data_IF_293624382185
#
_entry.id   IF_293624382185
#
_cell.length_a   1.000
_cell.length_b   1.000
_cell.length_c   1.000
_cell.angle_alpha   90.00
_cell.angle_beta   90.00
_cell.angle_gamma   90.00
#
_symmetry.space_group_name_H-M   'P 1'
#
loop_
_entity.id
_entity.type
_entity.pdbx_description
1 polymer ?
#
# COMPACT_ATOMS: atom_id res chain seq x y z
N UNK A 1 -31.75 14.64 4.00
CA UNK A 1 -31.77 15.30 2.26
C UNK A 1 -30.90 14.09 1.59
N UNK A 2 -31.38 13.46 0.87
CA UNK A 2 -31.06 12.48 0.10
C UNK A 2 -29.84 13.21 -0.84
N UNK A 3 -28.37 12.55 -0.61
CA UNK A 3 -27.33 12.70 -1.20
C UNK A 3 -27.20 12.14 -2.65
N UNK A 4 -26.94 12.81 -3.45
CA UNK A 4 -27.21 12.45 -4.78
C UNK A 4 -25.69 11.26 -5.40
N UNK A 5 -25.97 10.68 -6.17
CA UNK A 5 -24.72 9.73 -6.23
C UNK A 5 -23.22 9.65 -6.60
N UNK A 6 -23.55 11.15 -7.29
CA UNK A 6 -22.11 12.06 -7.46
C UNK A 6 -21.57 12.62 -5.66
N UNK A 7 -22.71 13.09 -4.95
CA UNK A 7 -22.36 13.69 -3.88
C UNK A 7 -21.72 12.47 -2.85
N UNK A 8 -21.78 11.20 -2.78
CA UNK A 8 -21.68 10.16 -2.31
C UNK A 8 -20.57 9.31 -2.49
N UNK A 9 -20.07 9.48 -4.22
CA UNK A 9 -19.01 9.18 -4.38
C UNK A 9 -17.63 10.53 -4.14
N UNK A 10 -17.84 11.42 -4.07
CA UNK A 10 -17.02 12.58 -3.08
C UNK A 10 -16.75 12.62 -1.92
N UNK A 11 -18.27 12.05 -1.53
CA UNK A 11 -18.17 11.78 0.53
C UNK A 11 -17.51 10.82 0.57
N UNK A 12 -17.25 9.92 0.25
CA UNK A 12 -16.51 8.70 1.07
C UNK A 12 -15.50 8.34 0.54
N UNK A 13 -14.64 9.20 0.04
CA UNK A 13 -12.94 9.35 0.45
C UNK A 13 -12.94 10.47 1.55
N UNK A 14 -13.49 11.38 1.53
CA UNK A 14 -13.28 12.42 2.48
C UNK A 14 -13.71 11.33 3.93
N UNK A 15 -15.11 11.13 3.80
CA UNK A 15 -15.01 10.11 5.32
C UNK A 15 -14.07 9.13 5.17
N UNK A 16 -13.67 8.59 4.63
CA UNK A 16 -12.47 7.30 4.92
C UNK A 16 -11.67 8.26 5.30
N UNK A 17 -11.09 9.03 4.77
CA UNK A 17 -9.43 9.56 5.24
C UNK A 17 -9.61 10.34 6.35
N UNK A 18 -10.56 10.87 6.94
CA UNK A 18 -11.06 11.62 7.90
C UNK A 18 -10.48 10.41 8.90
N UNK A 19 -10.88 9.24 9.21
CA UNK A 19 -10.42 8.27 10.07
C UNK A 19 -9.00 8.29 10.07
N UNK A 20 -8.15 9.32 9.40
CA UNK A 20 -6.62 9.01 9.53
C UNK A 20 -6.46 10.76 9.58
N UNK A 21 -7.01 11.63 9.91
CA UNK A 21 -6.80 13.03 10.53
C UNK A 21 -6.32 13.67 8.58
N UNK A 22 -6.93 13.24 7.41
CA UNK A 22 -6.24 13.04 6.35
C UNK A 22 -7.02 14.33 5.64
N UNK A 23 -7.42 15.52 5.39
CA UNK A 23 -7.73 15.98 4.63
C UNK A 23 -7.10 15.79 3.12
N UNK A 24 -8.06 15.67 2.19
CA UNK A 24 -7.98 14.99 0.86
C UNK A 24 -7.45 16.31 -0.35
N UNK A 25 -6.26 16.20 -0.89
CA UNK A 25 -5.57 16.66 -2.14
C UNK A 25 -7.16 16.75 -2.79
N UNK A 26 -7.49 18.10 -3.37
CA UNK A 26 -8.47 18.69 -3.79
C UNK A 26 -8.25 17.65 -5.51
N UNK A 27 -7.08 17.65 -6.04
CA UNK A 27 -6.41 17.04 -7.41
C UNK A 27 -6.52 15.77 -7.55
N UNK A 28 -6.52 14.77 -6.19
CA UNK A 28 -6.72 13.31 -5.78
C UNK A 28 -8.13 13.29 -5.92
N UNK A 29 -8.99 13.87 -5.86
CA UNK A 29 -10.61 13.32 -5.57
C UNK A 29 -11.23 12.86 -6.44
N UNK A 30 -10.97 13.27 -8.00
CA UNK A 30 -11.16 12.49 -9.40
C UNK A 30 -10.59 11.37 -9.34
N UNK A 31 -9.63 10.86 -8.84
CA UNK A 31 -9.19 9.24 -8.64
C UNK A 31 -9.96 8.60 -7.63
N UNK A 32 -10.33 9.11 -6.85
CA UNK A 32 -10.95 8.54 -5.32
C UNK A 32 -11.77 8.52 -5.27
N UNK A 33 -12.73 9.10 -6.29
CA UNK A 33 -14.01 8.82 -6.30
C UNK A 33 -14.97 7.73 -6.68
N UNK A 34 -15.94 7.63 -5.77
CA UNK A 34 -16.03 5.80 -4.87
C UNK A 34 -17.01 5.45 -5.95
N UNK A 35 -17.17 4.50 -6.59
CA UNK A 35 -18.46 3.69 -7.52
C UNK A 35 -19.12 4.65 -8.21
N UNK A 36 -18.54 5.54 -9.04
CA UNK A 36 -19.09 6.49 -9.38
C UNK A 36 -18.31 7.00 -10.67
N UNK A 37 -18.92 7.11 -12.33
CA UNK A 37 -18.11 7.61 -13.05
C UNK A 37 -18.05 9.14 -13.25
N UNK A 38 -17.27 9.69 -13.03
CA UNK A 38 -17.12 11.56 -12.69
C UNK A 38 -16.07 12.18 -13.37
N UNK A 39 -16.22 13.22 -14.26
CA UNK A 39 -15.58 14.01 -15.20
C UNK A 39 -14.60 14.95 -14.11
N UNK A 40 -13.62 15.96 -14.58
CA UNK A 40 -13.06 16.93 -13.30
C UNK A 40 -13.75 17.91 -13.49
N UNK A 41 -14.65 18.15 -14.33
CA UNK A 41 -16.02 19.65 -14.16
C UNK A 41 -17.41 18.70 -13.18
N UNK A 42 -17.75 17.31 -13.36
CA UNK A 42 -18.67 16.99 -12.24
C UNK A 42 -18.04 17.18 -10.79
N UNK A 43 -16.55 16.18 -10.86
CA UNK A 43 -15.81 16.85 -9.45
C UNK A 43 -16.33 17.80 -8.79
N UNK A 44 -15.12 18.79 -10.02
CA UNK A 44 -15.77 20.53 -9.29
C UNK A 44 -17.15 21.07 -8.94
N UNK A 45 -18.18 20.68 -9.62
CA UNK A 45 -19.35 21.10 -9.37
C UNK A 45 -19.84 20.26 -8.05
N UNK A 46 -19.41 19.16 -7.82
CA UNK A 46 -19.95 18.35 -6.53
C UNK A 46 -19.21 18.94 -5.53
N UNK A 47 -18.22 19.04 -5.64
CA UNK A 47 -17.44 19.81 -4.28
C UNK A 47 -18.01 21.31 -3.69
N UNK A 48 -18.31 22.13 -5.15
CA UNK A 48 -19.36 23.57 -4.72
C UNK A 48 -20.36 22.66 -4.31
N UNK A 49 -21.17 22.22 -4.28
CA UNK A 49 -22.79 21.69 -4.00
C UNK A 49 -22.58 21.50 -2.66
N UNK A 50 -21.33 20.41 -1.98
CA UNK A 50 -21.51 19.57 -1.14
C UNK A 50 -20.84 21.13 0.13
N UNK A 51 -19.79 22.23 -0.42
CA UNK A 51 -19.20 23.28 0.10
C UNK A 51 -20.80 24.02 0.36
N UNK A 52 -21.85 24.06 -0.01
CA UNK A 52 -22.75 25.07 -0.40
C UNK A 52 -24.29 24.35 1.16
N UNK A 53 -23.71 23.72 1.09
CA UNK A 53 -24.16 22.55 1.88
C UNK A 53 -24.01 22.44 2.99
N UNK A 54 -22.40 23.39 3.25
CA UNK A 54 -21.93 23.21 4.70
C UNK A 54 -21.55 21.95 5.36
N UNK A 55 -20.73 20.68 4.14
CA UNK A 55 -20.57 19.14 4.57
C UNK A 55 -19.14 19.24 4.66
N UNK A 56 -18.46 20.18 3.74
CA UNK A 56 -17.10 20.06 3.18
C UNK A 56 -17.02 21.24 3.04
N UNK A 57 -15.55 21.49 3.24
CA UNK A 57 -14.46 22.65 3.51
C UNK A 57 -13.16 22.55 2.38
N UNK A 58 -13.25 23.50 1.69
CA UNK A 58 -11.66 23.56 0.82
C UNK A 58 -11.07 24.84 1.63
N UNK A 59 -9.50 24.17 1.57
CA UNK A 59 -8.39 25.12 2.24
C UNK A 59 -7.03 24.98 1.71
N UNK A 60 -6.47 25.77 1.37
CA UNK A 60 -4.67 25.83 0.44
C UNK A 60 -4.84 24.19 0.11
N UNK A 61 -6.03 23.77 -0.95
CA UNK A 61 -5.81 22.57 -1.88
C UNK A 61 -5.92 21.67 -1.43
N UNK A 62 -6.58 21.50 -0.02
CA UNK A 62 -7.13 20.64 0.51
C UNK A 62 -8.61 20.46 0.96
N UNK A 63 -9.57 19.43 0.46
CA UNK A 63 -10.89 19.49 0.59
C UNK A 63 -11.09 18.38 2.16
N UNK A 64 -11.50 18.53 2.58
CA UNK A 64 -11.83 18.11 4.20
C UNK A 64 -13.79 17.77 4.69
N UNK A 65 -13.88 17.23 5.41
CA UNK A 65 -15.27 17.19 6.00
C UNK A 65 -15.45 18.81 7.00
N UNK A 66 -16.49 19.37 7.03
CA UNK A 66 -16.20 20.84 7.63
C UNK A 66 -15.79 20.57 8.98
N UNK A 67 -16.33 19.54 9.76
CA UNK A 67 -15.93 19.01 11.30
C UNK A 67 -14.22 18.97 11.05
N UNK A 68 -13.58 18.54 10.05
CA UNK A 68 -12.12 18.42 10.08
C UNK A 68 -11.32 19.34 9.59
N UNK A 69 -11.62 20.47 9.46
CA UNK A 69 -10.70 22.01 8.76
C UNK A 69 -9.52 21.66 9.84
N UNK A 70 -9.83 21.60 10.96
CA UNK A 70 -8.80 21.23 11.64
C UNK A 70 -7.41 20.67 11.67
N UNK A 71 -7.52 19.76 10.19
CA UNK A 71 -6.35 18.60 10.28
C UNK A 71 -5.58 19.10 9.38
N UNK A 72 -6.23 20.65 8.27
CA UNK A 72 -5.30 20.86 7.28
C UNK A 72 -4.15 21.58 7.64
N UNK A 73 -3.83 22.06 8.62
CA UNK A 73 -1.88 22.47 9.20
C UNK A 73 -1.73 21.47 9.02
N UNK A 74 -1.82 19.85 9.86
CA UNK A 74 -1.61 18.59 10.08
C UNK A 74 -1.17 18.13 8.57
N UNK A 75 -2.32 17.93 7.96
CA UNK A 75 -1.82 17.61 6.61
C UNK A 75 -0.85 17.90 5.84
N UNK A 76 -0.23 19.44 5.85
CA UNK A 76 1.06 19.86 5.42
C UNK A 76 1.78 19.69 5.51
N UNK A 77 2.26 19.77 7.29
CA UNK A 77 2.90 19.10 7.85
C UNK A 77 3.79 17.70 7.24
N UNK A 78 2.70 16.87 7.47
CA UNK A 78 2.72 15.83 7.00
C UNK A 78 3.10 15.33 5.43
N UNK A 79 2.63 16.34 4.75
CA UNK A 79 2.69 16.52 3.09
C UNK A 79 4.60 16.31 3.19
N UNK A 80 4.79 17.49 4.08
CA UNK A 80 6.53 17.28 4.23
C UNK A 80 7.54 16.23 4.77
N UNK A 81 6.98 15.47 5.44
CA UNK A 81 7.34 14.42 6.16
C UNK A 81 6.83 12.97 5.29
N UNK A 82 6.21 13.05 4.26
CA UNK A 82 6.36 12.30 3.14
C UNK A 82 6.99 12.24 2.53
N UNK A 83 7.22 13.46 2.28
CA UNK A 83 7.99 13.88 0.31
C UNK A 83 9.49 13.54 0.99
N UNK A 84 10.10 13.84 2.48
CA UNK A 84 11.60 13.38 2.79
C UNK A 84 11.94 12.22 2.96
N UNK A 85 10.31 11.46 2.99
CA UNK A 85 10.83 10.20 4.01
C UNK A 85 10.40 8.85 2.39
N UNK A 86 9.73 9.24 1.24
CA UNK A 86 9.58 9.29 0.30
C UNK A 86 10.69 9.23 -0.37
N UNK A 87 12.12 10.41 -0.19
CA UNK A 87 13.33 10.31 -1.49
C UNK A 87 13.81 9.38 -0.77
N UNK A 88 14.13 9.03 0.76
CA UNK A 88 15.36 8.01 1.57
C UNK A 88 14.56 7.03 1.11
N UNK A 89 13.23 5.96 1.15
CA UNK A 89 12.62 5.33 0.43
C UNK A 89 13.00 4.94 -0.51
N UNK A 90 12.90 5.79 -1.99
CA UNK A 90 13.56 5.67 -2.99
C UNK A 90 14.69 5.25 -2.93
N UNK A 91 15.79 5.86 -2.35
CA UNK A 91 17.24 5.75 -2.68
C UNK A 91 17.18 4.18 -1.85
N UNK A 92 16.66 3.59 -1.07
CA UNK A 92 16.86 2.43 -0.02
C UNK A 92 16.46 1.38 -1.25
N UNK A 93 15.57 1.65 -1.56
CA UNK A 93 14.59 0.47 -2.69
C UNK A 93 15.39 0.58 -3.65
N UNK A 94 16.01 1.61 -4.99
CA UNK A 94 16.96 1.29 -5.43
C UNK A 94 18.30 0.63 -5.21
N UNK A 95 18.50 0.28 -4.10
CA UNK A 95 19.98 -0.27 -3.40
C UNK A 95 19.36 -2.04 -3.84
N UNK A 96 17.79 -2.41 -3.56
CA UNK A 96 17.38 -3.28 -3.34
C UNK A 96 17.26 -4.22 -5.04
N UNK A 97 17.74 -3.41 -5.55
CA UNK A 97 17.20 -3.71 -7.30
C UNK A 97 18.60 -5.06 -7.54
N UNK A 98 19.54 -5.08 -6.31
CA UNK A 98 20.52 -6.68 -6.82
C UNK A 98 19.69 -7.48 -6.02
N UNK A 99 19.02 -7.57 -5.35
CA UNK A 99 17.85 -8.92 -4.64
C UNK A 99 17.24 -9.76 -5.61
N UNK A 100 17.74 -10.72 -5.66
CA UNK A 100 17.55 -12.01 -7.03
C UNK A 100 16.08 -11.97 -6.72
N UNK A 101 15.64 -12.01 -8.26
CA UNK A 101 13.91 -12.44 -8.08
C UNK A 101 13.21 -11.86 -7.71
N UNK A 102 13.10 -10.65 -7.68
CA UNK A 102 12.10 -9.19 -6.91
C UNK A 102 11.72 -8.87 -8.28
N UNK A 103 10.44 -9.18 -8.75
CA UNK A 103 10.15 -8.29 -9.36
C UNK A 103 8.73 -7.22 -9.20
N UNK A 104 8.12 -6.84 -8.23
CA UNK A 104 8.04 -5.39 -7.57
C UNK A 104 8.23 -5.25 -6.01
N UNK A 105 8.64 -3.94 -6.07
CA UNK A 105 8.21 -3.27 -4.48
C UNK A 105 7.46 -2.30 -4.98
N UNK A 106 6.52 -2.50 -4.26
CA UNK A 106 5.71 -1.28 -4.16
C UNK A 106 5.50 -0.28 -2.77
N UNK A 107 5.50 0.30 -2.25
CA UNK A 107 5.04 1.11 -1.41
C UNK A 107 3.37 1.33 -0.70
N UNK A 108 2.59 1.42 0.27
CA UNK A 108 1.94 0.84 0.63
C UNK A 108 1.64 1.54 2.00
N UNK A 109 0.20 2.03 2.60
CA UNK A 109 -0.44 2.48 4.10
C UNK A 109 -0.02 3.61 3.87
N UNK A 110 0.52 4.47 4.84
CA UNK A 110 0.56 5.84 5.87
C UNK A 110 1.36 6.37 4.17
N UNK A 111 2.59 6.27 3.89
CA UNK A 111 3.25 6.84 3.30
C UNK A 111 2.85 6.70 1.92
N UNK A 112 2.02 5.59 1.37
CA UNK A 112 1.44 5.77 -0.11
C UNK A 112 0.14 6.44 0.30
N UNK A 113 -0.53 6.86 1.09
CA UNK A 113 -1.55 7.78 1.64
C UNK A 113 -0.95 9.35 1.56
N UNK A 114 0.43 9.44 1.61
CA UNK A 114 0.74 10.91 1.62
C UNK A 114 0.73 11.39 3.61
N UNK A 115 0.48 10.49 4.31
CA UNK A 115 0.06 10.97 5.72
C UNK A 115 1.00 10.12 6.64
N UNK A 116 2.25 10.18 6.44
CA UNK A 116 3.31 9.61 7.39
C UNK A 116 3.36 10.41 8.44
N UNK A 117 4.16 10.44 9.86
CA UNK A 117 4.39 11.31 10.42
C UNK A 117 5.97 11.09 11.01
N UNK A 118 6.12 12.10 11.80
CA UNK A 118 7.45 12.14 12.43
C UNK A 118 8.19 10.18 12.76
N UNK A 119 7.47 9.28 13.38
CA UNK A 119 7.63 8.02 13.86
C UNK A 119 7.30 6.82 12.70
N UNK A 120 6.71 7.48 11.40
CA UNK A 120 6.49 6.00 10.28
C UNK A 120 8.09 5.29 9.96
N UNK A 121 7.08 4.15 9.88
CA UNK A 121 8.09 3.42 9.31
C UNK A 121 7.76 3.51 7.32
N UNK A 122 8.07 2.52 6.28
CA UNK A 122 7.73 2.44 5.15
C UNK A 122 7.67 0.77 4.90
N UNK A 123 5.93 0.68 4.62
CA UNK A 123 5.59 -0.47 4.60
C UNK A 123 5.69 -0.49 3.11
N UNK A 124 6.31 -1.79 2.50
CA UNK A 124 6.58 -2.60 1.57
C UNK A 124 5.36 -4.01 0.78
N UNK A 125 4.55 -4.21 -0.10
CA UNK A 125 4.29 -5.04 -0.87
C UNK A 125 5.42 -5.33 -1.50
N UNK A 126 6.00 -6.61 -1.63
CA UNK A 126 7.03 -7.14 -2.49
C UNK A 126 6.80 -8.28 -3.34
N UNK A 127 6.63 -8.25 -4.67
CA UNK A 127 6.20 -9.69 -5.50
C UNK A 127 7.42 -10.17 -6.50
N UNK A 128 7.39 -11.32 -6.30
CA UNK A 128 8.71 -12.52 -6.85
C UNK A 128 8.56 -12.94 -7.88
N UNK A 129 9.25 -13.69 -8.48
CA UNK A 129 9.17 -14.66 -9.08
C UNK A 129 8.55 -16.16 -9.07
N UNK A 130 7.78 -16.72 -9.45
CA UNK A 130 7.06 -17.85 -9.19
C UNK A 130 8.22 -18.60 -8.30
N UNK A 131 7.74 -19.17 -7.32
CA UNK A 131 8.67 -20.42 -6.60
C UNK A 131 9.59 -20.16 -6.10
N UNK A 132 10.47 -18.58 -5.71
CA UNK A 132 11.18 -17.85 -5.34
C UNK A 132 11.59 -16.86 -4.34
N UNK A 133 10.19 -16.67 -3.58
CA UNK A 133 9.72 -16.24 -2.62
C UNK A 133 10.62 -16.22 -1.14
N UNK A 134 10.80 -17.03 -0.76
CA UNK A 134 12.19 -17.70 0.34
C UNK A 134 13.31 -16.75 0.10
N UNK A 135 13.70 -17.73 -1.20
CA UNK A 135 15.05 -17.01 -1.50
C UNK A 135 14.86 -15.62 -1.69
N UNK A 136 14.05 -14.81 -2.37
CA UNK A 136 14.39 -13.63 -2.33
C UNK A 136 13.83 -12.11 -1.15
N UNK A 137 12.60 -13.21 -0.27
CA UNK A 137 12.93 -12.43 0.98
C UNK A 137 14.13 -12.62 2.22
N UNK A 138 14.72 -13.70 1.80
CA UNK A 138 16.39 -14.11 2.72
C UNK A 138 17.23 -12.80 2.38
N UNK A 139 17.14 -12.82 1.02
CA UNK A 139 18.31 -11.61 0.63
C UNK A 139 17.84 -10.20 0.65
N UNK A 140 16.70 -9.86 0.44
CA UNK A 140 16.07 -8.49 0.90
C UNK A 140 16.27 -8.49 2.43
N UNK A 141 16.01 -9.37 3.77
CA UNK A 141 16.16 -9.17 5.01
C UNK A 141 17.70 -8.72 4.94
N UNK A 142 18.11 -10.01 4.31
CA UNK A 142 19.73 -9.59 4.52
C UNK A 142 20.53 -8.25 4.04
N UNK A 143 19.68 -7.49 3.00
CA UNK A 143 20.49 -6.17 2.21
C UNK A 143 19.92 -4.97 3.42
N UNK A 144 18.43 -5.47 4.15
CA UNK A 144 17.68 -4.15 4.65
C UNK A 144 18.64 -4.03 6.46
N UNK A 145 18.78 -5.71 7.00
CA UNK A 145 19.96 -5.59 8.14
C UNK A 145 21.19 -4.96 7.74
N UNK A 146 22.01 -5.80 6.71
CA UNK A 146 23.07 -5.09 6.63
C UNK A 146 23.14 -3.31 6.50
N UNK A 147 22.49 -2.79 6.09
CA UNK A 147 22.75 -0.99 5.92
C UNK A 147 21.50 -0.95 7.26
N UNK A 148 21.13 -1.70 8.33
CA UNK A 148 20.54 -1.33 9.43
C UNK A 148 19.00 -0.20 9.17
N UNK A 149 18.39 -0.81 7.86
CA UNK A 149 17.43 -0.09 7.45
C UNK A 149 16.02 -0.68 7.26
N UNK A 150 16.10 -2.32 7.63
CA UNK A 150 15.26 -3.14 8.62
C UNK A 150 14.38 -2.49 9.66
N UNK A 151 13.24 -2.86 9.71
CA UNK A 151 12.57 -2.68 11.03
C UNK A 151 12.41 -3.66 11.73
N UNK A 152 13.31 -3.26 13.00
CA UNK A 152 13.19 -4.45 13.81
C UNK A 152 12.84 -3.80 15.32
N UNK A 153 12.78 -5.02 16.18
CA UNK A 153 12.28 -3.97 17.57
C UNK A 153 12.83 -2.97 17.79
N UNK A 154 12.39 -1.87 18.03
CA UNK A 154 13.37 -0.38 18.38
C UNK A 154 12.70 0.75 17.90
N UNK A 155 13.53 1.66 17.63
CA UNK A 155 13.25 3.19 16.80
C UNK A 155 12.66 2.39 15.05
N UNK A 156 11.37 2.90 14.33
CA UNK A 156 10.93 2.04 13.42
C UNK A 156 11.23 3.67 12.40
N UNK A 157 11.61 4.97 12.92
CA UNK A 157 11.39 5.88 11.87
C UNK A 157 12.39 5.61 10.59
N UNK A 158 11.50 6.25 9.49
CA UNK A 158 12.68 5.79 8.16
C UNK A 158 12.82 4.23 7.90
N UNK A 159 12.53 3.09 8.62
CA UNK A 159 13.08 1.92 8.51
C UNK A 159 11.49 1.54 7.51
N UNK A 160 12.28 0.44 6.52
CA UNK A 160 11.51 -0.59 5.58
C UNK A 160 11.21 -1.95 6.03
N UNK A 161 10.01 -1.82 6.13
CA UNK A 161 8.75 -3.02 7.06
C UNK A 161 8.56 -3.58 5.80
N UNK A 162 8.46 -5.21 5.51
CA UNK A 162 7.74 -5.64 4.26
C UNK A 162 6.80 -6.33 5.13
N UNK A 163 5.57 -5.92 4.68
CA UNK A 163 4.27 -6.18 5.71
C UNK A 163 4.13 -7.53 4.34
N UNK A 164 4.11 -7.44 3.02
CA UNK A 164 3.36 -8.09 2.15
C UNK A 164 4.59 -8.81 1.51
N UNK A 165 4.36 -9.95 0.91
CA UNK A 165 5.14 -11.19 0.08
C UNK A 165 3.86 -11.87 -1.04
N UNK A 166 4.21 -11.62 -2.57
CA UNK A 166 3.14 -12.27 -2.87
C UNK A 166 4.54 -12.97 -4.18
N UNK A 167 3.55 -13.85 -5.06
CA UNK A 167 4.62 -14.45 -6.00
C UNK A 167 3.86 -14.31 -7.17
N UNK A 168 4.30 -14.11 -8.37
CA UNK A 168 3.54 -13.61 -9.56
C UNK A 168 2.78 -14.53 -10.34
N UNK A 169 2.94 -15.62 -9.76
CA UNK A 169 1.61 -16.69 -10.07
C UNK A 169 0.08 -16.51 -9.52
N UNK A 170 0.80 -15.36 -8.58
CA UNK A 170 -0.91 -15.11 -7.55
C UNK A 170 -1.05 -13.68 -7.20
N UNK A 171 -1.26 -13.34 -8.54
CA UNK A 171 -1.28 -11.28 -7.81
C UNK A 171 -2.63 -11.00 -7.64
N UNK A 172 -3.70 -12.40 -7.63
CA UNK A 172 -4.88 -11.36 -6.78
C UNK A 172 -4.65 -11.01 -5.59
N UNK A 173 -5.59 -10.14 -5.14
CA UNK A 173 -5.57 -9.52 -4.04
C UNK A 173 -6.97 -9.59 -3.16
N UNK A 174 -8.24 -9.75 -3.97
CA UNK A 174 -9.21 -10.22 -3.86
C UNK A 174 -9.30 -11.26 -2.39
N UNK A 175 -9.11 -11.99 -2.01
CA UNK A 175 -8.72 -13.37 -1.33
C UNK A 175 -8.33 -12.49 0.39
N UNK A 176 -7.82 -11.48 -0.01
CA UNK A 176 -7.80 -10.61 1.56
C UNK A 176 -8.89 -10.01 1.80
N UNK A 177 -9.81 -9.48 1.08
CA UNK A 177 -10.76 -8.65 1.15
C UNK A 177 -11.60 -9.07 2.18
N UNK A 178 -11.69 -8.39 3.24
CA UNK A 178 -13.13 -9.06 4.38
C UNK A 178 -14.67 -8.87 3.39
N UNK A 179 -15.63 -9.79 3.82
CA UNK A 179 -16.79 -9.75 3.27
C UNK A 179 -17.60 -9.02 4.65
N UNK A 180 -18.46 -8.32 4.40
CA UNK A 180 -18.99 -8.06 2.91
C UNK A 180 -18.66 -6.78 2.28
N UNK A 181 -18.29 -6.03 3.40
CA UNK A 181 -17.23 -4.87 2.95
C UNK A 181 -15.83 -4.56 3.31
N UNK A 182 -14.73 -4.05 2.56
CA UNK A 182 -13.47 -3.73 2.93
C UNK A 182 -13.00 -2.41 3.11
N UNK A 183 -13.94 -1.46 3.27
CA UNK A 183 -13.36 0.26 2.68
C UNK A 183 -11.77 0.39 2.86
N UNK A 184 -11.12 0.21 3.91
CA UNK A 184 -9.36 0.35 3.95
C UNK A 184 -8.87 -0.57 3.09
N UNK A 185 -9.24 -1.68 2.87
CA UNK A 185 -8.80 -2.75 1.61
C UNK A 185 -8.88 -2.20 0.42
N UNK A 186 -9.72 -1.84 -0.09
CA UNK A 186 -10.32 -0.90 -1.34
C UNK A 186 -9.52 0.33 -1.55
N UNK A 187 -9.45 1.32 -0.66
CA UNK A 187 -8.55 2.10 -0.97
C UNK A 187 -7.25 1.87 -0.63
N UNK A 188 -6.44 1.01 0.21
CA UNK A 188 -4.98 0.73 -0.22
C UNK A 188 -4.90 -0.17 -1.06
N UNK A 189 -5.70 -0.77 -1.46
CA UNK A 189 -5.26 -1.71 -2.84
C UNK A 189 -5.15 -0.38 -4.24
N UNK A 190 -5.65 0.24 -4.07
CA UNK A 190 -5.88 1.52 -4.85
C UNK A 190 -4.84 2.74 -5.18
N UNK A 191 -4.52 2.91 -3.79
CA UNK A 191 -2.77 3.58 -3.53
C UNK A 191 -1.58 2.74 -3.09
N UNK A 192 -1.39 1.21 -3.97
CA UNK A 192 -0.54 0.60 -3.87
C UNK A 192 0.87 1.54 -4.78
N UNK A 193 2.21 1.93 -4.44
CA UNK A 193 2.96 3.08 -5.20
C UNK A 193 3.87 1.78 -5.36
N UNK A 194 3.89 2.14 -7.01
CA UNK A 194 5.07 1.37 -7.71
C UNK A 194 6.51 1.95 -7.06
N UNK A 195 7.64 1.45 -6.95
CA UNK A 195 8.54 2.11 -6.52
C UNK A 195 10.04 1.45 -7.98
N UNK A 196 9.75 -0.09 -7.81
CA UNK A 196 10.72 -0.86 -8.18
C UNK A 196 9.56 -1.79 -9.12
N UNK A 197 9.20 -1.65 -10.54
CA UNK A 197 8.92 -2.43 -11.40
C UNK A 197 9.56 -3.36 -12.70
N UNK A 198 9.96 -5.09 -12.88
CA UNK A 198 10.02 -5.98 -13.59
C UNK A 198 8.90 -5.93 -14.01
N UNK A 199 9.58 -6.20 -15.94
CA UNK A 199 8.32 -6.82 -16.53
C UNK A 199 6.70 -6.48 -16.59
N UNK A 200 6.41 -5.27 -16.18
CA UNK A 200 5.12 -5.04 -15.97
C UNK A 200 4.69 -5.28 -15.01
N UNK A 201 4.83 -5.75 -13.75
CA UNK A 201 4.75 -6.80 -12.65
C UNK A 201 3.37 -5.95 -12.05
N UNK A 202 3.83 -4.86 -11.72
CA UNK A 202 2.41 -3.41 -11.41
C UNK A 202 1.31 -3.76 -12.28
N UNK A 203 1.54 -3.36 -13.49
CA UNK A 203 0.50 -3.94 -14.78
C UNK A 203 -0.39 -4.53 -14.42
N UNK A 204 0.25 -5.79 -13.88
CA UNK A 204 -0.27 -7.37 -14.08
C UNK A 204 -0.83 -7.08 -12.49
N UNK A 205 -0.45 -6.99 -11.80
CA UNK A 205 -1.04 -6.68 -10.57
C UNK A 205 -2.47 -6.27 -10.46
N UNK A 206 -2.46 -5.06 -10.93
CA UNK A 206 -3.93 -3.98 -11.25
C UNK A 206 -4.93 -4.83 -12.26
N UNK A 207 -4.83 -5.52 -13.28
CA UNK A 207 -4.97 -6.62 -14.14
C UNK A 207 -5.77 -7.26 -13.49
N UNK A 208 -4.67 -8.28 -12.54
CA UNK A 208 -5.36 -9.28 -11.79
C UNK A 208 -6.50 -8.88 -10.70
N UNK A 209 -6.71 -8.11 -10.91
CA UNK A 209 -7.72 -6.75 -9.43
C UNK A 209 -8.26 -6.36 -10.45
N UNK A 210 -9.40 -6.58 -11.40
CA UNK A 210 -10.52 -5.94 -12.15
C UNK A 210 -11.47 -5.35 -11.41
N UNK A 211 -11.42 -5.93 -10.29
CA UNK A 211 -12.83 -5.26 -9.42
C UNK A 211 -12.07 -3.92 -8.85
N UNK A 212 -11.12 -3.80 -9.29
CA UNK A 212 -10.75 -2.08 -8.52
C UNK A 212 -11.10 -1.36 -9.64
N UNK A 213 -11.71 -0.97 -10.82
CA UNK A 213 -12.12 -0.21 -11.92
C UNK A 213 -13.54 -0.09 -11.68
N UNK A 214 -13.82 -1.06 -10.80
CA UNK A 214 -15.79 -1.23 -10.48
C UNK A 214 -15.72 0.04 -9.06
N UNK A 215 -14.58 -0.50 -8.00
CA UNK A 215 -14.78 0.93 -7.21
C UNK A 215 -14.50 2.30 -7.40
N UNK A 216 -13.06 2.37 -8.34
CA UNK A 216 -12.58 3.25 -8.28
C UNK A 216 -12.94 3.77 -10.00
N UNK A 217 -13.49 3.88 -10.64
CA UNK A 217 -13.40 4.02 -11.99
C UNK A 217 -12.76 4.99 -12.96
N UNK A 218 -12.05 6.11 -12.02
CA UNK A 218 -10.71 6.98 -12.92
C UNK A 218 -9.78 6.78 -12.14
N UNK A 219 -9.58 5.37 -11.44
CA UNK A 219 -8.17 4.82 -11.00
C UNK A 219 -7.07 5.31 -12.18
N UNK A 220 -5.83 5.51 -11.78
CA UNK A 220 -4.67 5.49 -12.32
C UNK A 220 -3.35 4.48 -11.62
N UNK A 221 -2.52 3.86 -12.26
CA UNK A 221 -1.18 3.74 -11.62
C UNK A 221 -0.43 4.70 -11.07
N UNK A 222 -0.24 4.25 -9.74
CA UNK A 222 0.73 5.15 -9.26
C UNK A 222 2.15 4.85 -9.31
N UNK A 223 3.06 5.33 -10.36
CA UNK A 223 4.18 5.55 -11.14
C UNK A 223 5.51 6.37 -10.99
N UNK A 224 4.72 7.54 -9.81
CA UNK A 224 5.58 8.80 -9.95
C UNK A 224 6.80 8.09 -9.05
N UNK A 225 6.89 7.29 -8.37
CA UNK A 225 8.03 7.00 -7.68
C UNK A 225 9.04 5.98 -8.07
N UNK A 226 9.09 5.69 -9.31
CA UNK A 226 9.77 4.51 -9.95
C UNK A 226 11.00 4.99 -10.14
N UNK A 227 12.28 4.02 -9.67
CA UNK A 227 13.68 4.05 -9.85
C UNK A 227 14.03 2.64 -10.61
N UNK A 228 14.92 3.20 -11.88
CA UNK A 228 15.75 2.94 -12.62
C UNK A 228 16.75 2.39 -11.81
N UNK A 229 17.04 0.78 -11.57
CA UNK A 229 18.35 0.16 -11.44
C UNK A 229 19.42 0.96 -11.63
N UNK A 230 20.71 0.32 -11.15
CA UNK A 230 21.92 0.65 -11.62
C UNK A 230 22.32 -0.75 -12.49
N UNK A 231 23.18 -0.64 -13.39
CA UNK A 231 23.32 -1.36 -14.13
C UNK A 231 24.08 -2.32 -13.53
N UNK A 232 25.06 -2.09 -12.10
CA UNK A 232 25.95 -2.81 -11.93
C UNK A 232 25.18 -3.63 -10.64
N UNK A 233 23.86 -3.16 -10.03
CA UNK A 233 23.22 -3.95 -9.20
C UNK A 233 22.32 -5.24 -9.94
N UNK A 234 22.14 -4.74 -11.23
CA UNK A 234 21.05 -5.48 -12.16
C UNK A 234 22.63 -7.03 -12.73
N UNK A 235 23.77 -6.57 -12.80
CA UNK A 235 24.63 -7.68 -13.26
C UNK A 235 24.90 -8.44 -11.74
N UNK A 236 24.64 -7.73 -10.24
CA UNK A 236 24.72 -8.38 -9.29
C UNK A 236 23.72 -9.57 -8.92
N UNK A 237 22.69 -9.11 -9.24
CA UNK A 237 21.07 -9.64 -9.31
C UNK A 237 21.30 -10.87 -10.05
N UNK A 238 21.84 -10.59 -11.99
CA UNK A 238 21.56 -11.94 -12.44
C UNK A 238 22.59 -12.62 -12.12
N UNK A 239 23.71 -12.65 -11.50
CA UNK A 239 24.83 -13.63 -10.99
C UNK A 239 23.83 -14.36 -9.67
N UNK A 240 23.12 -13.82 -9.06
CA UNK A 240 22.98 -14.48 -8.01
C UNK A 240 21.24 -15.24 -8.14
N UNK A 241 21.02 -14.94 -9.65
CA UNK A 241 19.84 -15.89 -9.77
C UNK A 241 20.24 -16.88 -11.09
N UNK A 242 21.45 -16.64 -11.13
CA UNK A 242 22.20 -17.69 -12.53
C UNK A 242 22.85 -18.81 -11.25
N UNK A 243 23.40 -18.32 -9.92
CA UNK A 243 23.39 -19.41 -8.73
C UNK A 243 22.45 -20.19 -8.40
N UNK A 244 21.00 -19.53 -8.09
CA UNK A 244 20.21 -20.37 -7.74
C UNK A 244 19.22 -20.28 -9.04
N UNK A 245 19.31 -20.94 -10.09
CA UNK A 245 19.11 -21.55 -10.99
C UNK A 245 19.87 -23.05 -11.46
N UNK A 246 21.23 -22.97 -11.04
CA UNK A 246 21.86 -24.06 -11.02
C UNK A 246 21.45 -24.87 -10.12
N UNK A 247 21.89 -26.37 -10.13
CA UNK A 247 21.61 -27.96 -9.44
C UNK A 247 22.07 -27.40 -7.59
N UNK A 248 23.25 -26.89 -7.40
CA UNK A 248 23.47 -26.68 -6.22
C UNK A 248 22.51 -25.44 -5.58
N UNK A 249 22.61 -24.12 -6.35
CA UNK A 249 21.71 -23.47 -6.23
C UNK A 249 19.91 -23.70 -5.70
N UNK A 250 19.54 -24.66 -6.49
CA UNK A 250 18.26 -25.43 -6.32
C UNK A 250 18.36 -26.01 -5.27
N UNK A 251 19.23 -26.55 -4.82
CA UNK A 251 19.13 -27.52 -3.23
C UNK A 251 19.28 -26.36 -2.19
N UNK A 252 19.74 -25.43 -2.33
CA UNK A 252 20.14 -24.54 -1.31
C UNK A 252 18.62 -23.70 -0.97
N UNK A 253 17.92 -23.18 -2.24
CA UNK A 253 16.99 -22.80 -2.47
C UNK A 253 15.83 -23.62 -1.53
N UNK A 254 15.41 -25.31 -2.01
CA UNK A 254 14.63 -26.15 -1.56
C UNK A 254 15.03 -25.27 0.17
N UNK A 255 16.01 -26.32 0.59
CA UNK A 255 16.86 -25.89 1.54
C UNK A 255 15.97 -24.50 2.60
N UNK A 256 15.99 -23.36 2.05
CA UNK A 256 15.83 -22.07 2.72
C UNK A 256 14.02 -22.28 2.27
N UNK A 257 13.25 -22.57 1.75
CA UNK A 257 12.20 -22.27 1.82
C UNK A 257 11.20 -23.37 2.81
N UNK A 258 12.10 -24.71 2.90
CA UNK A 258 11.92 -25.43 4.46
C UNK A 258 11.80 -25.21 5.89
N UNK A 259 13.32 -24.17 6.02
CA UNK A 259 13.62 -23.59 6.97
C UNK A 259 13.09 -22.11 7.49
N UNK A 260 12.70 -21.63 5.91
CA UNK A 260 11.52 -20.56 6.77
C UNK A 260 10.06 -20.54 6.35
N UNK A 261 9.86 -21.98 6.24
CA UNK A 261 8.20 -22.44 6.54
C UNK A 261 8.45 -22.58 7.65
N UNK A 262 9.16 -23.51 8.68
CA UNK A 262 9.31 -23.78 9.57
C UNK A 262 8.88 -22.30 10.55
N UNK A 263 9.62 -21.34 10.48
CA UNK A 263 10.24 -20.34 11.14
C UNK A 263 8.65 -19.60 11.04
N UNK A 264 8.27 -19.69 10.22
CA UNK A 264 6.72 -18.76 9.97
C UNK A 264 5.91 -19.72 10.24
N UNK A 265 5.82 -21.15 10.59
CA UNK A 265 4.46 -22.03 11.08
C UNK A 265 4.64 -21.50 12.97
N UNK A 266 6.28 -21.60 13.37
CA UNK A 266 6.02 -21.13 14.67
C UNK A 266 5.61 -20.30 15.20
N UNK A 267 5.92 -18.97 13.84
CA UNK A 267 5.74 -17.62 14.07
C UNK A 267 4.04 -17.46 14.11
N UNK A 268 3.15 -18.19 13.24
CA UNK A 268 2.11 -18.53 12.77
C UNK A 268 0.82 -18.57 14.03
N UNK A 269 1.15 -19.84 14.52
CA UNK A 269 0.80 -20.40 15.95
C UNK A 269 0.99 -19.47 16.98
N UNK A 270 2.04 -18.35 16.89
CA UNK A 270 1.88 -17.62 18.51
C UNK A 270 1.07 -16.57 18.15
N UNK A 271 0.87 -15.91 17.15
CA UNK A 271 -0.01 -14.69 16.65
C UNK A 271 -1.52 -15.30 16.25
N UNK A 272 -1.64 -16.49 16.33
CA UNK A 272 -3.22 -17.17 15.19
C UNK A 272 -4.39 -16.50 16.06
N UNK A 273 -4.05 -15.82 17.74
CA UNK A 273 -5.28 -15.12 18.09
C UNK A 273 -5.33 -13.92 18.40
N UNK A 274 -4.25 -12.78 17.10
CA UNK A 274 -3.87 -11.95 17.08
C UNK A 274 -4.38 -11.37 15.53
N UNK A 275 -5.01 -11.72 14.64
CA UNK A 275 -4.99 -11.27 13.44
C UNK A 275 -4.83 -12.35 12.82
N UNK A 276 -5.26 -11.53 11.18
CA UNK A 276 -5.45 -12.22 9.71
C UNK A 276 -3.86 -12.64 9.54
N UNK A 277 -2.99 -13.38 9.65
CA UNK A 277 -1.58 -13.68 9.45
C UNK A 277 -2.14 -14.70 8.14
N UNK A 278 -1.91 -14.15 6.90
CA UNK A 278 -1.99 -15.19 5.64
C UNK A 278 -0.27 -15.56 5.53
N UNK A 279 -0.14 -17.40 6.01
CA UNK A 279 1.49 -17.43 5.60
C UNK A 279 1.11 -18.90 4.97
N UNK A 280 1.22 -18.64 3.17
CA UNK A 280 1.39 -19.54 2.35
C UNK A 280 2.48 -19.37 1.37
N UNK A 281 2.92 -20.79 0.48
CA UNK A 281 4.48 -20.84 -0.14
C UNK A 281 3.96 -19.72 -0.75
N UNK A 282 2.92 -18.97 -1.30
CA UNK A 282 3.33 -18.14 -2.14
C UNK A 282 2.61 -16.50 -1.93
N UNK A 283 2.03 -16.74 -0.71
CA UNK A 283 1.62 -14.90 -0.22
C UNK A 283 2.19 -15.14 1.34
N UNK A 284 2.95 -14.19 1.75
CA UNK A 284 2.81 -13.74 3.26
C UNK A 284 2.49 -12.58 3.22
N UNK A 285 1.29 -12.32 4.44
CA UNK A 285 1.15 -11.25 5.08
C UNK A 285 1.00 -11.09 6.57
N UNK A 286 2.07 -10.14 7.03
CA UNK A 286 2.34 -10.14 8.62
C UNK A 286 1.63 -9.16 9.56
N UNK A 287 0.50 -8.42 9.30
CA UNK A 287 0.03 -7.26 9.49
C UNK A 287 -0.96 -7.91 10.80
N UNK A 288 -0.26 -7.50 12.42
CA UNK A 288 -1.51 -7.87 13.21
C UNK A 288 -1.13 -6.72 14.71
N UNK A 289 -2.16 -6.26 15.01
CA UNK A 289 -3.73 -6.83 14.58
C UNK A 289 -4.40 -5.90 13.50
N UNK A 290 -5.25 -7.44 12.91
CA UNK A 290 -5.78 -6.42 11.87
C UNK A 290 -7.15 -5.24 11.86
N UNK A 291 -7.10 -4.36 12.42
CA UNK A 291 -7.75 -2.83 12.50
C UNK A 291 -8.57 -2.97 11.16
N UNK A 292 -8.65 -3.97 10.17
CA UNK A 292 -9.63 -3.30 8.95
C UNK A 292 -11.63 -3.22 9.94
N UNK A 293 -11.93 -4.55 10.53
CA UNK A 293 -12.73 -4.15 11.25
C UNK A 293 -13.30 -3.10 11.89
N UNK A 294 -12.45 -2.67 12.79
CA UNK A 294 -12.53 -1.36 13.69
C UNK A 294 -12.86 0.17 12.21
N UNK A 295 -11.53 -0.17 11.33
CA UNK A 295 -12.06 1.19 10.38
C UNK A 295 -13.41 1.00 9.47
N UNK A 296 -13.70 -0.04 9.33
CA UNK A 296 -14.54 -0.51 8.87
C UNK A 296 -16.24 -0.04 9.49
N UNK A 297 -16.15 -0.87 10.71
CA UNK A 297 -17.09 0.12 12.17
C UNK A 297 -17.06 1.90 12.05
N UNK A 298 -16.06 2.32 12.04
CA UNK A 298 -15.46 3.82 12.33
C UNK A 298 -15.98 4.23 10.72
N UNK A 299 -15.70 3.91 9.53
CA UNK A 299 -16.64 4.98 8.67
C UNK A 299 -18.11 4.35 8.72
N UNK A 300 -18.65 3.60 9.15
CA UNK A 300 -19.92 3.25 8.77
C UNK A 300 -20.64 4.72 10.06
N UNK A 301 -19.96 4.70 11.30
CA UNK A 301 -20.04 5.51 12.04
C UNK A 301 -20.18 7.05 11.52
N UNK A 302 -19.05 7.33 10.90
CA UNK A 302 -19.43 8.60 10.28
C UNK A 302 -20.02 8.91 9.27
N UNK A 303 -19.76 8.23 8.10
CA UNK A 303 -21.25 8.14 7.25
C UNK A 303 -22.62 8.33 7.82
N UNK A 304 -22.69 7.66 8.75
CA UNK A 304 -24.19 8.31 9.02
C UNK A 304 -24.37 9.58 9.51
N UNK A 305 -23.43 9.77 10.29
CA UNK A 305 -23.36 11.34 10.70
C UNK A 305 -23.41 12.30 9.65
N UNK A 306 -22.70 12.03 8.58
CA UNK A 306 -23.10 13.03 7.17
C UNK A 306 -24.37 12.60 6.44
N UNK A 307 -24.91 11.83 6.68
CA UNK A 307 -26.43 11.39 5.90
C UNK A 307 -27.71 11.53 7.09
N UNK A 308 -27.29 11.60 7.67
CA UNK A 308 -28.20 12.40 9.20
C UNK A 308 -28.76 13.94 8.33
#
# INVERSE_FOLDING_TARGET
MRLSPQERAILTPLVFFSLFDRPVLKTSLHQLAYRCSLTGRQVEGTIERLEGKGRIVTRHGYVALTRCERNVPLAQARDRLSDELWQDARRVIANLAAVPFVKLIAVVNSLAFHNAHAGSDVDLLVVTEPGRLAIARDHLNAHLTLWRRRNTHGDKRGKLSVDVWMDASDLSLGSFRLRPRDIYFEYWTAWIASVLNRDQTYEQLLAANPWLHRVFPQHKPHTVHQVTPDPVLERRRAAWEAFYRSSLGQRLGAWQAEWQHERLARFEERVRTKGTVLISPRRLRFHVPDRRPEYQAAFEARWQEQTA
#
